data_IF_932578083693
#
_entry.id   IF_932578083693
#
_cell.length_a   1.000
_cell.length_b   1.000
_cell.length_c   1.000
_cell.angle_alpha   90.00
_cell.angle_beta   90.00
_cell.angle_gamma   90.00
#
_symmetry.space_group_name_H-M   'P 1'
#
loop_
_entity.id
_entity.type
_entity.pdbx_description
1 polymer ?
#
# COMPACT_ATOMS: atom_id res chain seq x y z
N UNK A 1 0.98 6.13 2.45
CA UNK A 1 2.42 6.06 1.92
C UNK A 1 3.31 4.78 1.51
N UNK A 2 4.44 4.71 1.00
CA UNK A 2 4.78 3.52 0.60
C UNK A 2 4.97 1.93 1.47
N UNK A 3 4.38 1.36 1.36
CA UNK A 3 4.20 -0.05 1.74
C UNK A 3 5.28 -0.68 2.74
N UNK A 4 6.65 -0.14 2.40
CA UNK A 4 7.92 -0.33 3.29
C UNK A 4 7.84 0.26 4.43
N UNK A 5 7.75 1.54 4.39
CA UNK A 5 7.46 2.56 5.58
C UNK A 5 6.47 2.14 6.16
N UNK A 6 5.32 2.11 6.04
CA UNK A 6 3.33 1.11 6.66
C UNK A 6 4.18 -0.11 7.32
N UNK A 7 4.70 -0.77 7.30
CA UNK A 7 4.83 -2.17 7.77
C UNK A 7 5.76 -1.61 8.82
N UNK A 8 7.34 -0.58 8.17
CA UNK A 8 7.64 -0.70 9.37
C UNK A 8 6.93 0.31 10.87
N UNK A 9 5.81 1.11 10.56
CA UNK A 9 5.41 2.09 11.53
C UNK A 9 4.13 1.23 12.22
N UNK A 10 3.82 0.43 11.45
CA UNK A 10 2.96 -1.05 12.05
C UNK A 10 3.36 -1.94 12.80
N UNK A 11 4.70 -2.13 12.53
CA UNK A 11 5.31 -2.80 13.86
C UNK A 11 5.97 -2.34 15.18
N UNK A 12 6.18 -0.76 15.19
CA UNK A 12 6.35 -0.28 15.90
C UNK A 12 5.18 -0.08 16.52
N UNK A 13 4.27 0.38 16.01
CA UNK A 13 2.71 0.23 17.07
C UNK A 13 2.45 -0.77 17.92
N UNK A 14 2.22 -2.47 16.98
CA UNK A 14 2.43 -3.54 17.28
C UNK A 14 3.44 -3.68 18.53
N UNK A 15 4.47 -3.27 18.64
CA UNK A 15 5.61 -3.42 19.57
C UNK A 15 5.54 -2.81 21.20
N UNK A 16 4.96 -1.31 20.94
CA UNK A 16 4.12 -0.98 21.90
C UNK A 16 2.50 -0.51 22.09
N UNK A 17 1.99 -1.27 21.89
CA UNK A 17 0.45 -1.25 21.63
C UNK A 17 -0.01 -2.44 21.89
N UNK A 18 -1.61 -3.09 22.54
CA UNK A 18 -1.82 -3.99 22.46
C UNK A 18 -2.72 -4.00 21.34
N UNK A 19 -3.40 -5.43 20.58
CA UNK A 19 -4.40 -5.31 19.40
C UNK A 19 -5.68 -5.36 20.29
N UNK A 20 -6.97 -4.45 19.99
CA UNK A 20 -7.85 -4.18 19.89
C UNK A 20 -8.90 -5.32 20.24
N UNK A 21 -9.61 -5.64 21.01
CA UNK A 21 -10.81 -6.42 21.46
C UNK A 21 -11.67 -6.43 20.26
N UNK A 22 -12.32 -7.94 20.36
CA UNK A 22 -13.59 -7.63 19.08
C UNK A 22 -14.58 -6.78 19.30
N UNK A 23 -14.76 -5.90 20.13
CA UNK A 23 -15.95 -4.93 20.27
C UNK A 23 -15.47 -3.68 19.43
N UNK A 24 -13.88 -3.64 19.50
CA UNK A 24 -13.24 -2.35 18.78
C UNK A 24 -12.96 -2.91 17.54
N UNK A 25 -12.90 -4.09 17.12
CA UNK A 25 -12.65 -4.34 15.84
C UNK A 25 -14.04 -4.62 14.84
N UNK A 26 -15.20 -5.23 15.79
CA UNK A 26 -16.40 -4.77 15.36
C UNK A 26 -17.15 -3.61 14.57
N UNK A 27 -16.27 -2.13 15.57
CA UNK A 27 -17.07 -1.11 15.13
C UNK A 27 -16.23 -0.56 13.77
N UNK A 28 -14.72 -1.18 14.04
CA UNK A 28 -13.84 -0.19 12.78
C UNK A 28 -14.40 -1.06 11.73
N UNK A 29 -14.95 -2.35 11.57
CA UNK A 29 -15.51 -3.01 10.68
C UNK A 29 -16.95 -2.43 10.22
N UNK A 30 -17.35 -2.27 11.07
CA UNK A 30 -19.24 -1.71 10.19
C UNK A 30 -19.47 -0.31 10.07
N UNK A 31 -17.94 0.26 10.54
CA UNK A 31 -18.08 1.88 10.33
C UNK A 31 -17.33 1.87 8.65
N UNK A 32 -16.32 1.21 8.50
CA UNK A 32 -15.65 0.78 6.93
C UNK A 32 -16.23 0.05 6.20
N UNK A 33 -17.48 -0.94 6.18
CA UNK A 33 -18.34 -1.26 5.77
C UNK A 33 -19.68 -0.47 5.14
N UNK A 34 -20.27 0.38 6.37
CA UNK A 34 -20.76 1.51 5.90
C UNK A 34 -20.33 2.64 4.91
N UNK A 35 -19.24 2.94 5.45
CA UNK A 35 -18.59 4.16 4.16
C UNK A 35 -18.14 3.48 2.91
N UNK A 36 -17.80 2.15 3.23
CA UNK A 36 -17.54 1.48 1.11
C UNK A 36 -19.09 1.36 0.71
N UNK A 37 -19.65 0.97 1.35
CA UNK A 37 -21.25 0.46 0.76
C UNK A 37 -21.50 2.12 0.09
N UNK A 38 -21.49 3.33 1.13
CA UNK A 38 -22.40 4.53 0.81
C UNK A 38 -21.54 5.38 0.16
N UNK A 39 -20.44 5.08 -0.28
CA UNK A 39 -19.43 5.66 -1.33
C UNK A 39 -19.70 5.62 -2.78
N UNK A 40 -20.52 4.52 -3.26
CA UNK A 40 -20.70 4.29 -4.61
C UNK A 40 -19.91 3.99 -5.57
N UNK A 41 -18.87 3.76 -5.03
CA UNK A 41 -17.01 2.92 -5.31
C UNK A 41 -17.42 1.84 -5.70
N UNK A 42 -18.36 1.15 -5.26
CA UNK A 42 -18.40 -0.44 -5.18
C UNK A 42 -19.18 -0.96 -5.07
N UNK A 43 -19.48 -2.10 -6.08
CA UNK A 43 -21.34 -2.63 -6.70
C UNK A 43 -21.02 -4.02 -5.22
N UNK A 44 -19.72 -4.34 -4.94
CA UNK A 44 -19.95 -5.39 -4.05
C UNK A 44 -18.53 -4.57 -2.95
N UNK A 45 -19.13 -5.40 -1.49
CA UNK A 45 -18.20 -4.95 -0.43
C UNK A 45 -18.46 -6.66 0.50
N UNK A 46 -17.20 -6.89 0.75
CA UNK A 46 -17.51 -8.35 1.76
C UNK A 46 -16.22 -8.05 2.86
N UNK A 47 -16.96 -7.87 3.99
CA UNK A 47 -15.39 -7.46 4.78
C UNK A 47 -16.10 -8.65 6.38
N UNK A 48 -14.62 -9.51 6.67
CA UNK A 48 -14.63 -10.08 7.28
C UNK A 48 -13.30 -9.57 8.59
N UNK A 49 -12.71 -10.39 9.41
CA UNK A 49 -11.98 -10.46 10.45
C UNK A 49 -11.15 -11.51 10.48
N UNK A 50 -9.81 -11.48 10.95
CA UNK A 50 -9.37 -12.86 11.47
C UNK A 50 -9.78 -13.16 13.27
N UNK A 51 -9.10 -14.15 13.04
CA UNK A 51 -9.56 -14.75 14.62
C UNK A 51 -7.80 -14.93 15.21
N UNK A 52 -6.74 -14.25 14.72
CA UNK A 52 -5.44 -14.02 14.91
C UNK A 52 -5.12 -12.83 16.26
N UNK A 53 -4.39 -12.64 16.71
CA UNK A 53 -4.13 -11.71 18.00
C UNK A 53 -3.77 -10.38 17.27
N UNK A 54 -3.71 -10.17 15.94
CA UNK A 54 -3.77 -8.44 15.37
C UNK A 54 -4.80 -8.56 14.95
N UNK A 55 -6.32 -8.92 15.22
CA UNK A 55 -7.85 -8.65 14.89
C UNK A 55 -7.98 -8.04 13.28
N UNK A 56 -7.28 -8.54 12.58
CA UNK A 56 -7.46 -8.00 11.11
C UNK A 56 -8.89 -7.87 10.61
N UNK A 57 -9.39 -6.76 9.76
CA UNK A 57 -10.28 -6.76 9.12
C UNK A 57 -9.88 -6.44 7.85
N UNK A 58 -10.19 -7.69 7.35
CA UNK A 58 -9.82 -7.84 5.52
C UNK A 58 -11.01 -7.44 5.05
N UNK A 59 -11.41 -6.87 3.88
CA UNK A 59 -11.74 -6.58 3.09
C UNK A 59 -11.88 -6.78 1.34
N UNK A 60 -12.82 -7.25 0.73
CA UNK A 60 -12.33 -7.71 -0.49
C UNK A 60 -13.46 -6.98 -1.41
N UNK A 61 -13.45 -6.09 -2.48
CA UNK A 61 -14.46 -4.90 -3.02
C UNK A 61 -14.29 -5.42 -4.80
N UNK A 62 -15.22 -5.24 -5.18
CA UNK A 62 -15.47 -5.52 -6.37
C UNK A 62 -15.98 -3.47 -6.95
N UNK A 63 -14.71 -2.55 -8.02
CA UNK A 63 -15.46 -1.87 -8.16
C UNK A 63 -16.27 -1.33 -8.67
N UNK A 64 -17.57 -0.52 -8.85
CA UNK A 64 -18.60 -0.24 -9.64
C UNK A 64 -18.16 -0.23 -11.02
N UNK A 65 -19.40 -0.40 -12.04
CA UNK A 65 -19.55 0.04 -13.39
C UNK A 65 -18.56 1.91 -13.47
N UNK A 66 -17.66 1.07 -14.41
CA UNK A 66 -17.08 2.90 -14.51
C UNK A 66 -16.05 3.18 -13.56
N UNK A 67 -16.02 2.42 -12.05
CA UNK A 67 -15.15 3.32 -11.47
C UNK A 67 -13.27 1.50 -11.43
N UNK A 68 -12.34 2.52 -12.16
CA UNK A 68 -11.45 1.84 -11.81
C UNK A 68 -10.58 1.49 -10.66
N UNK A 69 -9.74 1.16 -10.19
CA UNK A 69 -9.26 0.39 -9.03
C UNK A 69 -8.40 1.45 -8.63
N UNK A 70 -8.04 2.35 -9.69
CA UNK A 70 -7.10 3.61 -8.90
C UNK A 70 -7.56 4.78 -8.25
N UNK A 71 -9.08 4.56 -9.09
CA UNK A 71 -10.22 5.64 -8.30
C UNK A 71 -10.56 5.51 -7.23
N UNK A 72 -11.19 4.21 -6.97
CA UNK A 72 -11.05 3.51 -5.57
C UNK A 72 -10.67 4.08 -4.73
N UNK A 73 -9.47 3.51 -4.91
CA UNK A 73 -7.68 4.24 -4.20
C UNK A 73 -8.11 5.15 -3.72
N UNK A 74 -7.97 6.49 -4.67
CA UNK A 74 -8.62 7.78 -3.95
C UNK A 74 -9.17 7.99 -3.13
N UNK A 75 -10.79 7.61 -3.64
CA UNK A 75 -11.63 7.45 -2.70
C UNK A 75 -11.80 6.75 -1.27
N UNK A 76 -10.89 5.26 -1.12
CA UNK A 76 -10.80 4.65 -0.22
C UNK A 76 -9.86 6.01 0.84
N UNK A 77 -8.79 6.02 0.76
CA UNK A 77 -8.09 6.94 1.39
C UNK A 77 -9.00 8.29 1.95
N UNK A 78 -9.27 8.93 1.27
CA UNK A 78 -10.80 9.76 1.76
C UNK A 78 -11.58 9.46 2.42
N UNK A 79 -12.15 7.95 2.68
CA UNK A 79 -13.53 7.54 3.32
C UNK A 79 -12.33 6.78 4.81
N UNK A 80 -11.20 6.32 4.90
CA UNK A 80 -10.41 6.25 5.58
C UNK A 80 -10.16 7.50 6.84
N UNK A 81 -9.76 8.58 5.87
CA UNK A 81 -9.60 9.85 7.21
C UNK A 81 -11.08 9.54 7.67
N UNK A 82 -12.12 9.83 7.27
CA UNK A 82 -12.96 10.53 7.89
C UNK A 82 -13.50 9.11 8.73
N UNK A 83 -13.53 7.81 8.44
CA UNK A 83 -13.55 6.73 9.56
C UNK A 83 -12.70 6.71 10.57
N UNK A 84 -11.82 7.47 10.47
CA UNK A 84 -10.57 7.51 11.94
C UNK A 84 -10.61 9.17 12.27
N UNK A 85 -11.31 10.05 11.92
CA UNK A 85 -10.95 11.22 12.13
C UNK A 85 -10.67 11.89 13.75
N UNK A 86 -12.08 10.89 14.80
CA UNK A 86 -11.67 10.98 15.59
C UNK A 86 -10.76 10.49 16.15
N UNK A 87 -9.57 9.59 16.04
CA UNK A 87 -8.58 8.88 16.62
C UNK A 87 -7.51 9.11 16.71
N UNK A 88 -6.71 8.68 17.44
CA UNK A 88 -5.13 9.47 18.08
C UNK A 88 -4.56 9.43 17.11
N UNK A 89 -4.60 8.27 16.31
CA UNK A 89 -3.37 7.59 15.28
C UNK A 89 -3.70 6.99 14.54
N UNK A 90 -3.25 7.46 13.44
CA UNK A 90 -3.70 6.27 12.03
C UNK A 90 -2.68 6.27 11.16
N UNK A 91 -2.31 5.58 10.42
CA UNK A 91 -1.53 5.22 9.01
C UNK A 91 -1.96 4.08 8.16
N UNK A 92 -1.87 4.72 6.80
CA UNK A 92 -1.61 3.70 5.72
C UNK A 92 -1.21 3.65 4.49
N UNK A 93 -1.12 2.91 3.88
CA UNK A 93 -0.43 2.77 2.40
C UNK A 93 -1.79 2.42 1.66
N UNK A 94 -1.17 2.85 0.06
CA UNK A 94 -2.36 2.43 -0.92
C UNK A 94 -1.47 2.46 -2.35
N UNK A 95 -1.74 0.83 -2.72
CA UNK A 95 -0.53 0.81 -4.37
C UNK A 95 -2.25 0.42 -4.94
N UNK A 96 -2.32 1.22 -5.77
CA UNK A 96 -3.05 0.71 -7.20
C UNK A 96 -2.16 0.79 -8.21
N UNK A 97 -2.84 -0.29 -9.22
CA UNK A 97 -2.75 -0.62 -10.83
C UNK A 97 -3.97 -0.57 -11.67
N UNK A 98 -3.69 -0.60 -12.47
CA UNK A 98 -5.15 -1.19 -13.14
C UNK A 98 -6.02 -2.06 -13.04
N UNK A 99 -5.60 -3.23 -12.92
CA UNK A 99 -6.02 -4.42 -12.57
C UNK A 99 -6.55 -4.86 -10.92
N UNK A 100 -6.04 -3.89 -9.75
CA UNK A 100 -5.94 -3.84 -8.46
C UNK A 100 -5.87 -2.70 -7.79
N UNK A 101 -6.58 -2.73 -6.52
CA UNK A 101 -6.27 -1.93 -5.46
C UNK A 101 -6.03 -2.47 -3.97
N UNK A 102 -5.37 -2.12 -3.47
CA UNK A 102 -4.44 -2.64 -2.11
C UNK A 102 -4.01 -1.35 -1.27
N UNK A 103 -5.07 -1.53 0.13
CA UNK A 103 -5.06 -0.45 0.75
C UNK A 103 -4.50 -1.00 2.59
N UNK A 104 -4.03 -1.20 3.03
CA UNK A 104 -3.72 -1.32 4.26
C UNK A 104 -3.68 -0.52 5.30
N UNK A 105 -3.89 -0.43 6.64
CA UNK A 105 -4.47 0.24 7.36
C UNK A 105 -4.18 0.14 8.73
N UNK A 106 -3.54 1.02 9.82
CA UNK A 106 -3.22 0.93 10.90
C UNK A 106 -3.75 1.66 11.62
N UNK A 107 -4.90 1.51 12.86
CA UNK A 107 -5.55 3.03 13.38
C UNK A 107 -5.04 2.48 15.36
N UNK A 108 -5.20 3.47 16.35
CA UNK A 108 -5.44 3.41 17.43
C UNK A 108 -7.21 3.81 17.59
N UNK A 109 -7.88 2.80 18.61
CA UNK A 109 -8.97 3.10 18.79
C UNK A 109 -9.39 3.37 20.04
N UNK A 110 -8.79 3.35 21.27
CA UNK A 110 -8.52 4.14 22.22
C UNK A 110 -7.68 4.60 22.95
N UNK A 111 -7.91 5.86 24.10
CA UNK A 111 -6.71 6.04 24.92
C UNK A 111 -5.75 5.19 25.61
N UNK A 112 -5.84 3.88 25.37
CA UNK A 112 -4.63 2.83 25.98
C UNK A 112 -4.25 2.28 24.82
N UNK A 113 -4.35 3.27 23.59
CA UNK A 113 -3.55 2.79 22.83
C UNK A 113 -4.08 1.44 21.53
N UNK A 114 -4.87 0.99 22.10
CA UNK A 114 -5.38 -0.66 21.19
C UNK A 114 -5.01 -0.26 19.58
N UNK A 115 -5.00 -1.14 19.10
CA UNK A 115 -5.18 -0.76 18.03
C UNK A 115 -5.61 -2.04 17.38
N UNK A 116 -5.66 -1.46 15.68
CA UNK A 116 -6.89 -2.15 14.73
C UNK A 116 -6.19 -1.93 13.43
N UNK A 117 -5.95 -3.61 12.35
CA UNK A 117 -5.30 -2.99 11.70
C UNK A 117 -6.38 -3.67 10.51
N UNK A 118 -6.21 -3.14 8.87
CA UNK A 118 -7.18 -3.67 8.31
C UNK A 118 -6.42 -3.34 6.76
N UNK A 119 -7.04 -4.34 6.07
CA UNK A 119 -6.68 -4.73 4.34
C UNK A 119 -7.40 -5.25 3.90
N UNK A 120 -8.12 -3.79 2.54
CA UNK A 120 -8.91 -3.93 1.33
C UNK A 120 -8.30 -4.55 0.23
N UNK A 121 -8.42 -4.90 -0.28
CA UNK A 121 -8.28 -5.05 -2.11
C UNK A 121 -9.69 -5.23 -3.16
N UNK A 122 -9.62 -4.65 -4.24
CA UNK A 122 -10.27 -4.23 -4.54
C UNK A 122 -10.35 -4.53 -6.44
N UNK A 123 -11.44 -5.40 -6.96
CA UNK A 123 -10.88 -5.79 -8.10
C UNK A 123 -11.70 -5.03 -9.07
N UNK A 124 -11.40 -4.74 -10.83
CA UNK A 124 -12.22 -3.75 -11.25
C UNK A 124 -13.60 -4.18 -11.39
N UNK A 125 -14.19 -3.09 -12.10
CA UNK A 125 -15.78 -3.86 -12.77
C UNK A 125 -15.76 -5.22 -13.26
N UNK A 126 -16.81 -5.81 -13.51
CA UNK A 126 -17.64 -7.30 -14.05
C UNK A 126 -17.03 -6.50 -15.19
N UNK A 127 -16.62 -7.73 -15.74
CA UNK A 127 -16.31 -7.89 -17.58
C UNK A 127 -15.53 -6.57 -17.88
N UNK A 128 -14.47 -6.31 -16.83
CA UNK A 128 -13.44 -5.03 -17.13
C UNK A 128 -12.04 -5.78 -18.28
N UNK A 129 -11.83 -5.29 -18.90
CA UNK A 129 -9.97 -5.79 -19.85
C UNK A 129 -9.32 -4.95 -19.86
N UNK A 130 -8.15 -5.48 -19.34
CA UNK A 130 -7.11 -4.46 -19.52
C UNK A 130 -6.67 -4.23 -20.80
N UNK A 131 -6.15 -2.70 -21.05
CA UNK A 131 -5.85 -2.21 -21.91
C UNK A 131 -4.62 -2.57 -22.38
N UNK A 132 -3.94 -3.14 -23.50
CA UNK A 132 -2.77 -3.46 -23.62
C UNK A 132 -1.79 -2.63 -24.36
N UNK A 133 -1.65 -1.35 -23.36
CA UNK A 133 -0.45 -0.16 -22.97
C UNK A 133 -0.28 0.03 -22.07
N UNK A 134 0.72 -0.97 -22.06
CA UNK A 134 2.59 -0.97 -21.62
C UNK A 134 3.47 -2.00 -22.13
N UNK A 135 4.10 -1.86 -22.70
CA UNK A 135 5.11 -2.59 -22.83
C UNK A 135 5.61 -2.50 -24.31
N UNK A 136 5.85 -1.43 -24.30
CA UNK A 136 7.43 -1.16 -25.89
C UNK A 136 7.60 0.18 -26.00
N UNK A 137 8.92 0.10 -24.56
CA UNK A 137 10.22 1.00 -24.51
C UNK A 137 10.46 1.17 -23.53
N UNK A 138 11.54 0.37 -23.71
CA UNK A 138 13.24 0.45 -23.55
C UNK A 138 13.99 -0.81 -23.59
N UNK A 139 14.13 -0.67 -25.07
CA UNK A 139 15.68 -1.28 -25.43
C UNK A 139 16.15 -0.87 -26.17
N UNK A 140 16.74 0.46 -26.05
CA UNK A 140 18.14 1.09 -27.14
C UNK A 140 18.70 0.27 -28.08
N UNK A 141 18.59 0.45 -29.27
CA UNK A 141 19.25 0.17 -30.38
C UNK A 141 20.73 0.39 -29.83
N UNK A 142 21.45 -1.05 -29.65
CA UNK A 142 22.96 -1.44 -29.51
C UNK A 142 23.25 -2.54 -29.71
N UNK A 143 23.75 -2.02 -31.49
CA UNK A 143 24.06 -3.12 -32.75
C UNK A 143 25.24 -2.28 -33.11
N UNK A 144 26.41 -2.92 -31.98
CA UNK A 144 27.89 -2.59 -32.65
C UNK A 144 28.42 -3.76 -32.24
N UNK A 145 28.91 -5.24 -32.63
CA UNK A 145 29.62 -5.91 -32.08
C UNK A 145 31.50 -5.91 -32.49
N UNK A 146 32.29 -5.87 -31.82
CA UNK A 146 33.62 -6.82 -31.98
C UNK A 146 34.38 -6.00 -33.06
N UNK A 147 35.66 -5.95 -32.54
CA UNK A 147 37.01 -6.41 -32.06
C UNK A 147 38.24 -6.47 -31.27
N UNK A 148 38.67 -7.32 -31.13
CA UNK A 148 39.49 -6.87 -30.11
C UNK A 148 40.98 -6.62 -30.80
N UNK A 149 41.77 -5.76 -30.04
CA UNK A 149 43.13 -6.20 -29.86
C UNK A 149 44.11 -5.91 -28.95
N UNK A 150 44.44 -6.64 -28.01
CA UNK A 150 46.04 -6.29 -27.13
C UNK A 150 46.69 -5.50 -26.11
N UNK A 151 46.67 -6.13 -24.63
CA UNK A 151 47.26 -5.21 -23.43
C UNK A 151 48.93 -4.45 -24.03
N UNK A 152 49.28 -3.60 -23.21
CA UNK A 152 50.24 -3.34 -22.37
C UNK A 152 50.45 -1.58 -21.57
N UNK A 153 50.58 -1.62 -19.94
CA UNK A 153 51.55 -1.15 -19.13
C UNK A 153 51.13 0.20 -18.53
N UNK A 154 51.19 0.66 -17.41
CA UNK A 154 51.22 1.46 -16.81
C UNK A 154 52.87 2.07 -16.73
N UNK A 155 52.89 3.31 -16.21
CA UNK A 155 53.67 3.55 -15.31
C UNK A 155 53.02 5.20 -14.46
N UNK A 156 53.58 4.91 -12.92
CA UNK A 156 52.48 5.25 -12.41
C UNK A 156 52.56 6.87 -12.16
N UNK A 157 52.00 8.19 -11.42
CA UNK A 157 52.04 8.92 -11.12
C UNK A 157 51.42 9.36 -9.92
N UNK A 158 52.18 10.36 -8.59
CA UNK A 158 52.32 10.01 -7.11
C UNK A 158 51.72 11.49 -6.83
N UNK A 159 51.57 11.37 -5.73
CA UNK A 159 51.56 12.68 -4.39
C UNK A 159 49.75 13.51 -4.67
N UNK A 160 49.48 13.56 -3.69
CA UNK A 160 49.95 13.80 -2.21
C UNK A 160 48.31 14.10 -1.17
N UNK A 161 48.64 13.39 -0.20
CA UNK A 161 47.33 13.65 1.24
C UNK A 161 47.91 15.17 2.10
N UNK A 162 46.96 16.27 2.02
CA UNK A 162 47.24 16.80 2.83
C UNK A 162 45.70 17.04 3.58
N UNK A 163 46.50 16.45 4.88
CA UNK A 163 45.08 16.60 6.18
C UNK A 163 45.53 18.08 6.60
N UNK A 164 44.80 19.10 7.05
CA UNK A 164 45.38 19.80 8.02
C UNK A 164 43.96 20.12 9.06
N UNK A 165 44.56 20.55 10.46
CA UNK A 165 43.51 20.07 12.14
C UNK A 165 43.51 21.21 12.10
#
# INVERSE_FOLDING_TARGET
>A
MDLANFHKVRLAVQDNAHPADDSHAARVQLALHDALTASGLFDQVELGRTDDVDQLVIGLCRCAEKVLPWEAGLGVERLWRAVTQTLAWESHSLGCTESLMEFEGAVTVDASGHYVTVHLVAEPPLGWVPSETDGADDVRDGHDAEHADQPAQRPPLRVVAEVQS
#
